data_IF_548024484616
#
_entry.id   IF_548024484616
#
_cell.length_a   1.000
_cell.length_b   1.000
_cell.length_c   1.000
_cell.angle_alpha   90.00
_cell.angle_beta   90.00
_cell.angle_gamma   90.00
#
_symmetry.space_group_name_H-M   'P 1'
#
loop_
_entity.id
_entity.type
_entity.pdbx_description
1 polymer ?
#
# COMPACT_ATOMS: atom_id res chain seq x y z
N UNK A 1 -20.24 -1.13 54.09
CA UNK A 1 -19.73 0.26 53.03
C UNK A 1 -20.64 1.16 52.95
N UNK A 2 -19.89 2.42 53.68
CA UNK A 2 -21.00 3.21 53.15
C UNK A 2 -21.40 3.70 52.08
N UNK A 3 -22.25 4.25 52.22
CA UNK A 3 -23.56 4.75 51.01
C UNK A 3 -22.90 5.73 49.68
N UNK A 4 -22.36 6.21 50.07
CA UNK A 4 -21.27 7.09 48.93
C UNK A 4 -19.89 6.12 48.67
N UNK A 5 -19.35 5.27 49.31
CA UNK A 5 -18.75 4.21 48.45
C UNK A 5 -19.12 3.43 47.92
N UNK A 6 -20.30 3.07 48.11
CA UNK A 6 -21.50 2.27 46.99
C UNK A 6 -21.40 3.02 45.72
N UNK A 7 -21.48 4.16 45.72
CA UNK A 7 -22.28 5.27 44.78
C UNK A 7 -20.72 5.47 43.95
N UNK A 8 -19.92 5.42 44.87
CA UNK A 8 -18.17 5.74 43.88
C UNK A 8 -18.00 4.39 43.21
N UNK A 9 -18.03 2.98 43.67
CA UNK A 9 -18.05 2.09 42.94
C UNK A 9 -18.87 1.61 41.85
N UNK A 10 -19.70 1.81 42.40
CA UNK A 10 -20.86 1.88 40.58
C UNK A 10 -20.56 2.02 40.02
N UNK A 11 -20.23 4.06 40.11
CA UNK A 11 -19.88 4.98 38.91
C UNK A 11 -18.83 4.01 38.09
N UNK A 12 -17.60 3.90 39.30
CA UNK A 12 -16.21 3.32 38.27
C UNK A 12 -16.34 2.30 37.76
N UNK A 13 -17.14 0.97 38.08
CA UNK A 13 -17.54 -0.15 37.31
C UNK A 13 -18.21 0.26 36.61
N UNK A 14 -18.88 1.53 35.99
CA UNK A 14 -19.59 1.25 34.81
C UNK A 14 -18.60 2.40 33.95
N UNK A 15 -17.89 3.00 34.41
CA UNK A 15 -17.06 3.08 33.72
C UNK A 15 -16.32 2.58 32.74
N UNK A 16 -15.63 1.74 33.78
CA UNK A 16 -14.55 0.73 33.52
C UNK A 16 -15.05 -0.64 32.45
N UNK A 17 -16.46 -0.81 32.84
CA UNK A 17 -16.91 -1.72 31.40
C UNK A 17 -17.27 -1.49 30.50
N UNK A 18 -17.70 0.02 29.70
CA UNK A 18 -17.80 0.51 29.06
C UNK A 18 -16.40 0.63 28.40
N UNK A 19 -15.51 1.43 28.96
CA UNK A 19 -14.26 1.55 28.29
C UNK A 19 -13.66 -0.04 28.01
N UNK A 20 -13.93 -0.88 28.65
CA UNK A 20 -13.12 -2.13 28.50
C UNK A 20 -14.17 -2.95 27.13
N UNK A 21 -15.42 -2.74 26.99
CA UNK A 21 -16.40 -2.96 26.21
C UNK A 21 -15.81 -2.17 24.28
N UNK A 22 -15.46 -1.02 24.61
CA UNK A 22 -15.51 -0.04 23.29
C UNK A 22 -13.97 0.14 23.04
N UNK A 23 -13.27 -0.47 24.18
CA UNK A 23 -11.39 0.04 23.60
C UNK A 23 -11.34 1.83 23.62
N UNK A 24 -12.30 2.51 24.87
CA UNK A 24 -12.07 3.87 24.44
C UNK A 24 -11.58 4.42 25.86
N UNK A 25 -11.11 3.83 26.87
CA UNK A 25 -10.99 4.65 27.96
C UNK A 25 -11.22 6.01 28.20
N UNK A 26 -10.35 6.85 27.24
CA UNK A 26 -10.69 8.10 27.38
C UNK A 26 -11.84 8.56 27.63
N UNK A 27 -12.71 8.23 26.70
CA UNK A 27 -14.16 8.18 25.86
C UNK A 27 -15.25 8.16 27.11
N UNK A 28 -14.73 7.00 27.73
CA UNK A 28 -15.12 5.90 28.64
C UNK A 28 -15.29 7.47 30.27
N UNK A 29 -14.31 7.49 30.62
CA UNK A 29 -13.39 8.81 31.54
C UNK A 29 -14.58 10.08 31.37
N UNK A 30 -14.26 10.42 30.58
CA UNK A 30 -15.11 12.08 29.76
C UNK A 30 -16.52 11.87 29.76
N UNK A 31 -17.19 10.70 29.66
CA UNK A 31 -18.54 10.83 29.12
C UNK A 31 -18.89 10.58 31.13
N UNK A 32 -18.68 9.95 31.66
CA UNK A 32 -18.79 9.39 33.41
C UNK A 32 -18.44 10.98 34.13
N UNK A 33 -17.19 11.45 33.64
CA UNK A 33 -17.04 12.75 34.41
C UNK A 33 -17.67 14.09 34.24
N UNK A 34 -18.42 14.11 32.39
CA UNK A 34 -19.24 15.04 31.95
C UNK A 34 -20.86 15.07 33.07
N UNK A 35 -21.21 13.41 33.42
CA UNK A 35 -22.23 13.40 34.06
C UNK A 35 -22.77 13.51 35.38
N UNK A 36 -21.33 13.43 36.02
CA UNK A 36 -20.81 13.95 37.43
C UNK A 36 -20.80 15.12 38.06
N UNK A 37 -19.54 15.63 36.80
CA UNK A 37 -18.81 16.86 37.26
C UNK A 37 -18.22 16.83 38.86
N UNK A 38 -17.34 15.94 38.49
CA UNK A 38 -17.08 15.82 40.16
C UNK A 38 -15.58 15.56 40.26
N UNK A 39 -14.20 16.02 40.01
CA UNK A 39 -13.13 15.84 40.21
C UNK A 39 -12.47 14.99 40.59
N UNK A 40 -13.10 14.89 42.21
CA UNK A 40 -12.57 13.47 42.71
C UNK A 40 -12.60 12.43 42.24
N UNK A 41 -13.72 11.98 41.48
CA UNK A 41 -13.89 10.62 40.98
C UNK A 41 -13.16 10.39 39.44
N UNK A 42 -12.18 11.35 39.09
CA UNK A 42 -11.26 11.57 38.32
C UNK A 42 -10.22 10.11 38.56
N UNK A 43 -9.11 10.12 39.60
CA UNK A 43 -8.50 9.33 39.85
C UNK A 43 -8.91 7.84 39.59
N UNK A 44 -10.03 7.35 40.52
CA UNK A 44 -10.46 6.07 40.55
C UNK A 44 -10.88 5.64 39.37
N UNK A 45 -11.25 6.61 38.45
CA UNK A 45 -12.24 6.13 37.00
C UNK A 45 -11.16 6.08 36.16
N UNK A 46 -9.70 6.75 36.21
CA UNK A 46 -8.88 6.30 35.67
C UNK A 46 -8.12 4.79 35.82
N UNK A 47 -7.70 4.48 36.88
CA UNK A 47 -7.59 3.55 37.69
C UNK A 47 -8.42 1.96 37.19
N UNK A 48 -9.69 2.03 37.39
CA UNK A 48 -10.44 1.04 37.03
C UNK A 48 -10.57 1.16 35.37
N UNK A 49 -10.49 1.88 34.60
CA UNK A 49 -10.60 2.22 33.28
C UNK A 49 -9.26 1.13 32.44
N UNK A 50 -7.91 1.68 33.60
CA UNK A 50 -6.86 1.02 32.85
C UNK A 50 -6.78 -0.18 33.42
N UNK A 51 -7.36 -0.57 34.29
CA UNK A 51 -7.08 -2.03 35.15
C UNK A 51 -8.00 -2.83 34.43
N UNK A 52 -9.89 -2.36 33.72
CA UNK A 52 -10.25 -3.23 33.25
C UNK A 52 -9.68 -3.01 31.43
N UNK A 53 -9.14 -2.32 30.95
CA UNK A 53 -8.93 -2.74 29.95
C UNK A 53 -7.77 -3.52 29.99
N UNK A 54 -6.93 -3.88 30.66
CA UNK A 54 -5.79 -4.88 30.54
C UNK A 54 -6.12 -6.00 30.78
N UNK A 55 -7.24 -6.28 31.33
CA UNK A 55 -8.00 -7.75 31.48
C UNK A 55 -8.88 -8.31 30.32
N UNK A 56 -9.46 -6.93 29.61
CA UNK A 56 -10.67 -7.18 28.64
C UNK A 56 -9.54 -7.48 27.64
N UNK A 57 -7.92 -6.92 27.33
CA UNK A 57 -6.69 -7.34 26.46
C UNK A 57 -6.64 -8.53 26.12
N UNK A 58 -5.84 -9.29 27.91
CA UNK A 58 -6.18 -10.13 27.71
C UNK A 58 -6.54 -11.70 27.57
N UNK A 59 -7.98 -11.35 27.48
CA UNK A 59 -9.00 -12.09 27.40
C UNK A 59 -9.45 -12.17 25.99
N UNK A 60 -9.83 -10.78 25.76
CA UNK A 60 -9.98 -10.96 24.34
C UNK A 60 -9.31 -10.16 23.30
N UNK A 61 -9.31 -10.98 21.77
CA UNK A 61 -8.51 -10.14 21.41
C UNK A 61 -9.11 -9.47 20.45
N UNK A 62 -10.13 -9.46 20.65
CA UNK A 62 -11.16 -8.66 19.36
C UNK A 62 -12.09 -7.57 20.14
N UNK A 63 -12.20 -6.24 19.05
CA UNK A 63 -13.02 -5.21 19.87
C UNK A 63 -14.76 -5.60 19.62
N UNK A 64 -15.30 -5.24 20.54
CA UNK A 64 -17.09 -5.44 20.10
C UNK A 64 -17.06 -4.83 18.53
N UNK A 65 -16.65 -4.41 18.10
CA UNK A 65 -16.89 -3.47 16.61
C UNK A 65 -16.72 -3.93 15.66
N UNK A 66 -15.35 -5.38 16.02
CA UNK A 66 -15.01 -6.09 14.79
C UNK A 66 -15.75 -7.47 14.95
N UNK A 67 -15.99 -7.49 15.98
CA UNK A 67 -17.14 -9.12 16.50
C UNK A 67 -18.50 -8.45 15.90
N UNK A 68 -18.91 -7.68 15.90
CA UNK A 68 -20.03 -7.20 15.70
C UNK A 68 -19.99 -6.90 13.49
N UNK A 69 -19.01 -6.31 12.99
CA UNK A 69 -19.09 -6.58 11.82
C UNK A 69 -18.60 -7.89 11.07
N UNK A 70 -17.73 -8.90 11.71
CA UNK A 70 -17.75 -10.16 11.27
C UNK A 70 -19.14 -11.00 11.45
N UNK A 71 -19.88 -10.78 12.37
CA UNK A 71 -21.36 -11.47 12.28
C UNK A 71 -22.01 -10.85 10.97
N UNK A 72 -22.01 -9.57 10.67
CA UNK A 72 -22.75 -8.82 9.54
C UNK A 72 -21.94 -9.53 8.39
N UNK A 73 -21.16 -10.42 8.09
CA UNK A 73 -20.56 -10.79 7.04
C UNK A 73 -19.55 -9.86 6.53
N UNK A 74 -19.22 -8.99 7.52
CA UNK A 74 -18.06 -7.99 6.55
C UNK A 74 -16.85 -8.27 7.07
N UNK A 75 -15.76 -8.92 6.70
CA UNK A 75 -14.54 -9.33 6.40
C UNK A 75 -13.64 -8.15 6.50
N UNK A 76 -13.44 -7.47 7.92
CA UNK A 76 -12.34 -7.33 8.57
C UNK A 76 -11.32 -7.95 8.38
N UNK A 77 -10.51 -7.94 7.20
CA UNK A 77 -9.04 -8.19 7.21
C UNK A 77 -8.06 -7.66 8.62
N UNK A 78 -8.21 -8.44 9.47
CA UNK A 78 -7.09 -8.15 10.80
C UNK A 78 -5.84 -7.45 10.37
N UNK A 79 -5.67 -6.60 10.59
CA UNK A 79 -4.39 -5.58 10.22
C UNK A 79 -2.86 -6.02 10.52
N UNK A 80 -2.72 -7.25 11.42
CA UNK A 80 -2.08 -7.52 11.69
C UNK A 80 -1.00 -8.73 10.61
N UNK A 81 -1.88 -9.17 9.80
CA UNK A 81 -1.25 -10.17 8.87
C UNK A 81 -1.43 -9.29 7.20
N UNK A 82 -2.02 -8.26 7.40
CA UNK A 82 -1.99 -7.49 6.51
C UNK A 82 -0.61 -6.31 6.30
N UNK A 83 -0.04 -5.76 7.73
CA UNK A 83 0.45 -5.55 7.69
C UNK A 83 1.83 -5.61 6.76
N UNK A 84 2.07 -7.06 7.13
CA UNK A 84 2.84 -7.76 6.12
C UNK A 84 2.93 -8.26 4.94
N UNK A 85 1.72 -8.19 4.21
CA UNK A 85 1.21 -8.66 2.81
C UNK A 85 0.65 -7.11 1.88
N UNK A 86 0.08 -6.45 2.56
CA UNK A 86 -0.40 -4.90 2.48
C UNK A 86 0.35 -3.86 2.15
N UNK A 87 1.84 -4.11 2.29
CA UNK A 87 2.81 -3.01 2.31
C UNK A 87 3.42 -2.70 1.05
N UNK A 88 3.26 -3.76 0.10
CA UNK A 88 4.11 -3.11 -1.30
C UNK A 88 2.76 -3.62 -2.29
N UNK A 89 1.95 -4.07 -1.99
CA UNK A 89 0.57 -4.19 -2.92
C UNK A 89 -0.73 -2.74 -2.86
N UNK A 90 -0.64 -2.42 -1.51
CA UNK A 90 -1.18 -1.10 -1.58
C UNK A 90 -0.47 0.55 -1.82
N UNK A 91 1.14 0.41 -1.92
CA UNK A 91 2.35 1.41 -2.34
C UNK A 91 1.68 1.66 -3.69
N UNK A 92 2.07 3.09 -3.86
CA UNK A 92 2.21 3.51 -5.30
C UNK A 92 3.13 2.71 -6.33
N UNK A 93 3.07 2.78 -7.41
CA UNK A 93 3.61 2.60 -8.83
C UNK A 93 4.68 2.71 -8.37
N UNK A 94 4.84 4.27 -8.34
CA UNK A 94 5.90 5.34 -8.27
C UNK A 94 7.05 4.78 -7.90
N UNK A 95 6.44 4.19 -6.46
CA UNK A 95 7.78 3.89 -5.58
C UNK A 95 8.78 2.78 -5.80
N UNK A 96 8.41 1.82 -6.73
CA UNK A 96 9.15 0.71 -7.39
C UNK A 96 9.58 1.07 -8.93
N UNK A 97 9.04 1.88 -9.68
CA UNK A 97 9.38 1.87 -11.11
C UNK A 97 10.58 2.61 -11.18
N UNK A 98 11.23 2.22 -12.58
CA UNK A 98 12.27 2.67 -13.31
C UNK A 98 11.96 4.03 -13.82
N UNK A 99 12.07 5.07 -13.21
CA UNK A 99 11.88 6.61 -13.90
C UNK A 99 13.40 6.75 -14.77
N UNK A 100 14.56 6.05 -15.27
CA UNK A 100 15.60 6.31 -15.54
C UNK A 100 15.63 5.35 -16.75
N UNK A 101 14.40 4.76 -16.59
CA UNK A 101 14.40 3.38 -17.87
C UNK A 101 14.97 4.25 -19.15
N UNK A 102 15.77 3.32 -20.28
CA UNK A 102 16.22 3.87 -21.33
C UNK A 102 14.75 4.01 -22.48
N UNK A 103 14.78 5.05 -23.00
CA UNK A 103 13.76 5.25 -24.45
C UNK A 103 14.34 5.86 -25.67
N UNK A 104 14.02 5.46 -26.56
CA UNK A 104 14.54 5.31 -28.20
C UNK A 104 13.55 6.64 -28.68
N UNK A 105 14.39 7.66 -29.15
CA UNK A 105 13.33 8.69 -29.71
C UNK A 105 13.44 8.91 -31.35
N UNK A 106 14.27 8.27 -31.84
CA UNK A 106 14.74 8.19 -33.37
C UNK A 106 15.08 6.98 -33.36
N UNK A 107 15.11 6.50 -34.99
CA UNK A 107 15.23 5.43 -35.05
C UNK A 107 16.73 5.29 -36.40
N UNK A 108 17.30 5.90 -35.51
CA UNK A 108 19.10 6.08 -35.87
C UNK A 108 19.60 5.07 -35.24
N UNK A 109 20.72 4.45 -36.22
CA UNK A 109 21.65 3.34 -35.76
C UNK A 109 22.20 3.60 -34.09
N UNK A 110 23.02 5.10 -34.61
CA UNK A 110 24.12 5.85 -33.80
C UNK A 110 23.10 5.59 -32.48
N UNK A 111 22.31 5.98 -32.60
CA UNK A 111 20.98 6.42 -31.31
C UNK A 111 20.74 5.25 -30.44
N UNK A 112 20.48 4.11 -31.10
CA UNK A 112 19.70 2.50 -30.72
C UNK A 112 21.53 1.74 -30.52
N UNK A 113 22.29 2.17 -31.10
CA UNK A 113 23.84 1.36 -30.54
C UNK A 113 24.40 2.08 -29.05
N UNK A 114 24.35 3.07 -29.17
CA UNK A 114 24.55 4.00 -27.55
C UNK A 114 23.77 3.83 -26.63
N UNK A 115 22.32 3.68 -26.44
CA UNK A 115 21.62 3.35 -26.02
C UNK A 115 21.44 2.06 -25.54
N UNK A 116 22.00 0.85 -26.37
CA UNK A 116 22.32 -0.80 -26.10
C UNK A 116 23.39 -0.72 -25.23
N UNK A 117 24.04 0.21 -25.38
CA UNK A 117 25.97 -0.03 -24.89
C UNK A 117 25.91 0.85 -23.74
N UNK A 118 24.94 1.97 -23.10
CA UNK A 118 24.51 2.43 -21.84
C UNK A 118 23.68 1.58 -20.44
N UNK A 119 22.81 1.01 -21.61
CA UNK A 119 21.69 0.17 -20.55
C UNK A 119 21.16 -1.14 -20.79
N UNK A 120 21.80 -1.58 -19.65
CA UNK A 120 21.61 -3.27 -19.67
C UNK A 120 19.91 -4.03 -19.56
N UNK A 121 19.29 -3.07 -19.54
CA UNK A 121 17.92 -3.60 -19.31
C UNK A 121 17.62 -4.26 -20.81
N UNK A 122 16.22 -5.11 -20.69
CA UNK A 122 15.79 -6.06 -21.78
C UNK A 122 14.71 -5.02 -22.72
N UNK A 123 14.30 -4.37 -21.88
CA UNK A 123 12.98 -3.31 -22.25
C UNK A 123 13.42 -2.21 -22.57
N UNK A 124 12.54 -1.16 -24.03
CA UNK A 124 12.67 -0.23 -23.72
C UNK A 124 11.27 0.51 -24.68
N UNK A 125 11.40 1.38 -24.20
CA UNK A 125 9.86 2.40 -24.68
C UNK A 125 10.19 3.60 -26.10
N UNK A 126 9.29 3.26 -26.50
CA UNK A 126 9.58 4.20 -27.95
C UNK A 126 8.75 5.28 -27.49
N UNK A 127 9.49 6.59 -27.68
CA UNK A 127 8.31 7.98 -27.52
C UNK A 127 9.12 8.46 -29.34
N UNK A 128 7.23 9.28 -29.05
CA UNK A 128 7.30 10.25 -30.53
C UNK A 128 8.26 11.54 -29.79
N UNK A 129 8.33 12.67 -30.64
CA UNK A 129 8.93 13.97 -30.63
C UNK A 129 8.09 14.43 -29.56
N UNK A 130 7.24 14.53 -29.12
CA UNK A 130 6.31 14.71 -28.02
C UNK A 130 6.40 14.70 -26.33
N UNK A 131 7.00 13.58 -26.41
CA UNK A 131 7.42 12.21 -25.58
C UNK A 131 6.29 11.44 -25.54
N UNK A 132 5.28 11.62 -26.23
CA UNK A 132 4.21 10.27 -26.11
C UNK A 132 4.94 9.20 -26.20
N UNK A 133 4.78 7.89 -25.76
CA UNK A 133 5.10 6.22 -25.45
C UNK A 133 4.10 5.45 -26.71
N UNK A 134 4.75 5.46 -27.99
CA UNK A 134 4.15 4.92 -29.09
C UNK A 134 4.52 3.19 -29.19
N UNK A 135 5.31 2.75 -28.23
CA UNK A 135 5.70 1.45 -28.58
C UNK A 135 6.17 0.45 -26.91
N UNK A 136 6.22 -0.61 -26.80
CA UNK A 136 7.69 -1.19 -26.89
C UNK A 136 9.04 -2.58 -27.63
N UNK A 137 9.41 -2.36 -27.31
CA UNK A 137 10.43 -2.81 -27.72
C UNK A 137 11.73 -3.79 -26.95
N UNK A 138 12.37 -5.12 -27.65
CA UNK A 138 13.21 -5.88 -26.68
C UNK A 138 14.31 -5.77 -27.31
N UNK A 139 15.27 -5.97 -26.51
CA UNK A 139 16.59 -5.80 -26.76
C UNK A 139 17.01 -6.26 -28.08
N UNK A 140 16.66 -7.68 -28.40
CA UNK A 140 17.09 -8.29 -28.92
C UNK A 140 16.51 -8.00 -30.61
N UNK A 141 15.30 -7.23 -30.53
CA UNK A 141 15.03 -6.97 -31.87
C UNK A 141 15.87 -5.50 -32.23
N UNK A 142 16.14 -4.67 -31.24
CA UNK A 142 17.08 -3.22 -31.48
C UNK A 142 18.51 -4.50 -31.94
N UNK A 143 19.10 -4.79 -31.75
CA UNK A 143 20.06 -5.73 -31.88
C UNK A 143 19.90 -6.17 -33.30
N UNK A 144 19.01 -6.85 -33.48
CA UNK A 144 18.51 -7.02 -35.35
C UNK A 144 18.16 -6.26 -35.81
N UNK A 145 17.82 -4.93 -35.67
CA UNK A 145 17.77 -3.74 -36.18
C UNK A 145 19.52 -2.98 -36.75
N UNK A 146 19.97 -3.33 -35.66
CA UNK A 146 21.24 -2.80 -36.33
C UNK A 146 21.82 -3.87 -37.25
N UNK A 147 21.94 -5.17 -37.30
CA UNK A 147 22.13 -5.79 -38.12
C UNK A 147 21.57 -5.79 -39.64
N UNK A 148 20.41 -5.91 -39.30
CA UNK A 148 19.00 -6.04 -40.70
C UNK A 148 18.83 -4.29 -41.59
N UNK A 149 18.82 -3.36 -40.75
CA UNK A 149 18.00 -2.61 -41.15
C UNK A 149 16.52 -2.86 -41.42
N UNK A 150 15.64 -3.74 -40.20
CA UNK A 150 14.52 -3.72 -40.43
C UNK A 150 13.80 -3.13 -39.45
N UNK A 151 13.09 -2.25 -39.53
CA UNK A 151 12.15 -1.35 -38.19
C UNK A 151 11.41 -2.61 -37.34
N UNK A 152 11.64 -3.14 -36.15
CA UNK A 152 11.27 -3.93 -35.45
C UNK A 152 9.87 -4.21 -35.17
N UNK A 153 8.72 -4.93 -34.85
CA UNK A 153 7.73 -4.97 -34.61
C UNK A 153 7.27 -3.96 -33.36
N UNK A 154 6.82 -3.19 -33.13
CA UNK A 154 6.22 -2.78 -31.91
C UNK A 154 5.02 -3.49 -31.31
N UNK A 155 4.89 -3.21 -30.26
CA UNK A 155 4.15 -4.09 -29.16
C UNK A 155 3.12 -2.74 -28.46
N UNK A 156 1.50 -3.04 -28.71
CA UNK A 156 1.32 -2.06 -28.18
C UNK A 156 1.05 -1.87 -26.84
N UNK A 157 1.50 -0.38 -26.17
CA UNK A 157 2.22 -0.27 -24.70
C UNK A 157 0.22 -0.43 -23.88
N UNK A 158 0.85 -1.29 -22.48
CA UNK A 158 0.00 -0.74 -21.97
C UNK A 158 0.07 0.32 -20.85
N UNK A 159 -0.79 1.29 -20.67
CA UNK A 159 -0.54 2.67 -19.65
C UNK A 159 -0.77 2.64 -18.04
N UNK A 160 -0.02 2.92 -17.42
CA UNK A 160 -0.59 2.98 -16.00
C UNK A 160 -0.20 4.42 -15.28
N UNK A 161 -0.66 4.59 -14.10
CA UNK A 161 -0.62 6.01 -13.71
C UNK A 161 -0.06 5.79 -12.24
N UNK A 162 1.50 6.70 -12.17
CA UNK A 162 2.43 6.61 -10.91
C UNK A 162 1.31 6.60 -9.64
N UNK A 163 0.34 6.90 -9.40
CA UNK A 163 -0.43 7.25 -8.05
C UNK A 163 -1.30 5.49 -8.05
N UNK A 164 -1.12 4.84 -9.15
CA UNK A 164 -2.14 3.57 -8.80
C UNK A 164 -1.25 2.61 -7.96
N UNK A 165 -2.09 2.22 -6.92
CA UNK A 165 -1.54 0.91 -6.37
C UNK A 165 -0.99 -0.73 -6.84
N UNK A 166 -0.21 -1.34 -6.30
CA UNK A 166 0.04 -2.54 -7.05
C UNK A 166 -0.78 -3.23 -7.32
N UNK A 167 -1.47 -3.70 -6.37
CA UNK A 167 -2.74 -4.24 -6.75
C UNK A 167 -3.44 -4.03 -7.86
N UNK A 168 -3.63 -3.02 -7.86
CA UNK A 168 -4.49 -2.11 -9.09
C UNK A 168 -3.99 -2.85 -10.79
N UNK A 169 -2.49 -2.55 -10.43
CA UNK A 169 -1.96 -2.91 -11.90
C UNK A 169 -1.74 -4.72 -12.14
N UNK A 170 -1.39 -5.07 -11.06
CA UNK A 170 -1.07 -6.61 -10.93
C UNK A 170 -1.99 -7.50 -12.38
N UNK A 171 -3.41 -7.15 -12.49
CA UNK A 171 -4.03 -7.39 -13.58
C UNK A 171 -3.71 -6.96 -15.40
N UNK A 172 -3.50 -5.21 -15.10
CA UNK A 172 -3.01 -5.17 -15.87
C UNK A 172 -1.39 -5.88 -16.23
N UNK A 173 -0.74 -5.95 -15.65
CA UNK A 173 1.04 -6.37 -15.98
C UNK A 173 0.54 -7.60 -16.46
N UNK A 174 -0.36 -8.83 -16.20
CA UNK A 174 -0.68 -9.99 -16.36
C UNK A 174 -0.40 -10.06 -18.09
N UNK A 175 -1.39 -8.92 -18.49
CA UNK A 175 -2.33 -8.93 -19.50
C UNK A 175 -0.99 -7.91 -20.76
N UNK A 176 0.18 -7.34 -19.98
CA UNK A 176 0.70 -6.32 -20.36
C UNK A 176 1.77 -6.93 -21.56
N UNK A 177 2.25 -6.93 -22.20
CA UNK A 177 3.34 -7.29 -23.66
C UNK A 177 4.69 -7.39 -22.73
N UNK A 178 5.25 -8.26 -22.84
CA UNK A 178 6.82 -8.33 -22.55
C UNK A 178 6.54 -8.47 -20.76
N UNK A 179 5.53 -8.47 -19.99
CA UNK A 179 4.89 -8.27 -18.73
C UNK A 179 6.00 -6.85 -18.33
N UNK A 180 5.12 -5.64 -18.81
CA UNK A 180 5.79 -4.14 -19.05
C UNK A 180 4.77 -3.03 -18.90
N UNK A 181 4.51 -2.04 -17.84
CA UNK A 181 3.55 -1.44 -17.97
C UNK A 181 4.32 0.15 -18.31
N UNK A 182 3.72 0.86 -19.31
CA UNK A 182 4.49 2.56 -19.38
C UNK A 182 3.64 3.35 -18.01
N UNK A 183 4.67 3.96 -17.15
CA UNK A 183 3.63 4.95 -16.53
C UNK A 183 3.85 5.99 -17.21
N UNK A 184 2.69 6.31 -16.78
CA UNK A 184 2.21 8.27 -17.92
C UNK A 184 1.83 9.09 -16.97
N UNK A 185 2.23 10.33 -16.94
CA UNK A 185 1.63 11.79 -16.78
C UNK A 185 0.36 11.76 -17.35
N UNK A 186 -0.64 12.68 -15.97
CA UNK A 186 -2.30 13.15 -16.49
C UNK A 186 -2.14 13.52 -17.85
N UNK A 187 -0.97 14.05 -18.64
CA UNK A 187 -1.40 14.23 -20.21
C UNK A 187 -0.70 13.68 -20.84
N UNK A 188 -0.21 12.17 -20.68
CA UNK A 188 -0.04 10.84 -21.61
C UNK A 188 1.38 11.20 -21.93
N UNK A 189 2.12 12.23 -21.04
CA UNK A 189 3.66 11.83 -21.32
C UNK A 189 4.05 10.99 -20.71
N UNK A 190 5.54 9.98 -21.16
CA UNK A 190 6.34 9.42 -20.57
C UNK A 190 6.93 9.98 -19.46
N UNK A 191 6.99 9.04 -17.89
CA UNK A 191 7.31 9.22 -16.80
C UNK A 191 8.63 8.18 -16.41
N UNK A 192 8.09 6.70 -16.94
CA UNK A 192 9.20 5.61 -16.57
C UNK A 192 8.54 4.26 -17.13
N UNK A 193 8.99 3.34 -16.56
CA UNK A 193 8.79 1.27 -17.36
C UNK A 193 8.92 1.35 -15.87
N UNK A 194 7.90 0.13 -15.74
CA UNK A 194 7.17 -0.99 -14.39
C UNK A 194 7.35 -1.82 -15.29
N UNK A 195 8.22 -3.13 -14.83
CA UNK A 195 8.43 -4.10 -15.31
C UNK A 195 8.14 -5.45 -14.23
N UNK A 196 7.53 -7.09 -14.74
CA UNK A 196 7.38 -7.79 -14.11
C UNK A 196 8.37 -8.67 -12.98
N UNK A 197 9.87 -7.80 -13.14
CA UNK A 197 11.37 -7.83 -12.60
C UNK A 197 11.30 -6.84 -11.12
N UNK A 198 10.64 -5.72 -11.55
CA UNK A 198 10.87 -4.42 -10.23
C UNK A 198 9.64 -5.06 -9.37
N UNK A 199 8.08 -5.67 -9.92
CA UNK A 199 7.45 -6.22 -9.14
C UNK A 199 7.97 -7.75 -7.96
N UNK A 200 8.56 -8.49 -9.13
CA UNK A 200 9.26 -9.62 -8.11
C UNK A 200 9.91 -9.28 -6.93
N UNK A 201 11.19 -8.09 -7.60
CA UNK A 201 12.36 -7.82 -6.35
C UNK A 201 11.57 -7.02 -5.55
N UNK A 202 10.61 -5.96 -5.78
CA UNK A 202 9.76 -5.24 -4.59
C UNK A 202 9.29 -6.23 -3.98
N UNK A 203 9.02 -7.48 -4.28
CA UNK A 203 8.01 -8.33 -3.69
C UNK A 203 9.28 -8.69 -2.09
N UNK A 204 10.40 -9.36 -2.83
CA UNK A 204 11.49 -10.19 -2.38
C UNK A 204 11.76 -9.20 -1.11
N UNK A 205 11.94 -8.08 -1.38
CA UNK A 205 12.68 -7.06 -0.64
C UNK A 205 11.66 -6.98 0.33
N UNK A 206 10.37 -6.95 0.52
CA UNK A 206 9.40 -6.66 1.40
C UNK A 206 10.14 -7.80 2.74
N UNK A 207 9.79 -8.88 1.73
CA UNK A 207 9.56 -10.52 2.80
C UNK A 207 10.87 -10.93 3.76
N UNK A 208 11.88 -9.78 2.86
CA UNK A 208 13.23 -9.91 3.64
C UNK A 208 13.43 -8.73 4.96
N UNK A 209 12.44 -7.89 4.90
CA UNK A 209 12.41 -6.58 5.77
C UNK A 209 11.26 -7.20 6.67
N UNK A 210 10.21 -8.45 6.83
CA UNK A 210 9.42 -8.70 7.77
C UNK A 210 9.88 -9.97 8.00
N UNK A 211 11.10 -10.58 7.82
CA UNK A 211 11.87 -11.83 8.87
C UNK A 211 13.19 -11.26 9.47
N UNK A 212 13.18 -10.00 9.35
CA UNK A 212 14.43 -9.19 10.20
C UNK A 212 13.67 -8.08 11.40
#
# INVERSE_FOLDING_TARGET
>A
LDQDSQRLLTIVGMSACLGAVVRAPITSILIVFEMTHDFALVPPLMLGALVSQAISRSLCTDNFYNQFLKEAGVRLETNRSLRAQASWRNRPVSSFANFEAPCVRNWTKAEVENILQKSPDTIFTLLNKDDYPTGIVERTQLESFLETGKTPLLQNPIFAYPNQTMQDIEPLLKQAPLGSLILVSRNQRYLGLFTSSDAAQSQKNEDELANS
#
